data_IF_703902735593
#
_entry.id   IF_703902735593
#
_cell.length_a   1.000
_cell.length_b   1.000
_cell.length_c   1.000
_cell.angle_alpha   90.00
_cell.angle_beta   90.00
_cell.angle_gamma   90.00
#
_symmetry.space_group_name_H-M   'P 1'
#
loop_
_entity.id
_entity.type
_entity.pdbx_description
1 polymer ?
#
# COMPACT_ATOMS: atom_id res chain seq x y z
N UNK A 1 -7.26 -2.93 3.51
CA UNK A 1 -6.98 -2.04 2.44
C UNK A 1 -6.09 -2.25 1.62
N UNK A 2 -5.99 -2.20 0.19
CA UNK A 2 -4.90 -2.06 -0.54
C UNK A 2 -4.86 -1.04 -1.48
N UNK A 3 -3.90 -0.67 -1.92
CA UNK A 3 -2.87 0.53 -2.46
C UNK A 3 -2.20 0.07 -4.07
N UNK A 4 -2.40 0.91 -5.04
CA UNK A 4 -1.51 0.86 -5.96
C UNK A 4 -1.65 2.14 -6.99
N UNK A 5 -0.45 2.09 -7.60
CA UNK A 5 -0.35 3.43 -8.36
C UNK A 5 -1.38 3.19 -9.25
N UNK A 6 -1.58 2.22 -10.32
CA UNK A 6 -2.31 2.57 -11.55
C UNK A 6 -1.72 3.22 -12.29
N UNK A 7 0.02 3.25 -12.31
CA UNK A 7 0.55 4.07 -13.45
C UNK A 7 0.45 3.42 -14.87
N UNK A 8 0.33 4.70 -15.62
CA UNK A 8 0.44 4.81 -16.50
C UNK A 8 1.05 5.48 -17.34
N UNK A 9 2.62 6.67 -16.60
CA UNK A 9 3.45 6.73 -16.80
C UNK A 9 4.68 6.92 -15.90
N UNK A 10 5.77 6.60 -15.84
CA UNK A 10 6.77 6.36 -14.79
C UNK A 10 7.01 7.11 -13.74
N UNK A 11 6.21 8.58 -14.06
CA UNK A 11 5.89 9.06 -12.67
C UNK A 11 5.54 8.73 -11.61
N UNK A 12 4.50 7.82 -11.66
CA UNK A 12 3.44 7.01 -11.17
C UNK A 12 4.06 6.23 -10.07
N UNK A 13 5.44 5.62 -10.47
CA UNK A 13 5.84 4.49 -10.55
C UNK A 13 6.42 4.37 -9.39
N UNK A 14 6.04 3.34 -8.06
CA UNK A 14 6.31 3.79 -6.56
C UNK A 14 5.39 4.49 -5.59
N UNK A 15 4.87 5.30 -5.99
CA UNK A 15 4.36 6.73 -5.14
C UNK A 15 3.50 6.01 -4.26
N UNK A 16 2.28 5.24 -4.71
CA UNK A 16 1.14 4.24 -3.72
C UNK A 16 1.61 2.47 -3.90
N UNK A 17 1.62 2.09 -2.91
CA UNK A 17 1.85 0.87 -2.69
C UNK A 17 0.77 0.16 -1.57
N UNK A 18 1.37 -1.05 -1.10
CA UNK A 18 0.24 -1.67 -0.17
C UNK A 18 1.74 -2.59 1.03
N UNK A 19 1.32 -1.98 2.20
CA UNK A 19 2.23 -2.51 3.38
C UNK A 19 1.78 -3.68 3.60
N UNK A 20 2.46 -5.03 3.90
CA UNK A 20 2.04 -6.00 4.61
C UNK A 20 2.34 -5.72 5.83
N UNK A 21 2.03 -6.17 6.95
CA UNK A 21 2.22 -6.14 8.50
C UNK A 21 3.38 -7.47 8.89
N UNK A 22 3.20 -8.59 7.92
CA UNK A 22 3.73 -9.82 8.02
C UNK A 22 4.70 -9.62 6.97
N UNK A 23 5.54 -10.61 7.05
CA UNK A 23 6.68 -10.86 5.88
C UNK A 23 6.11 -12.01 5.12
N UNK A 24 6.04 -11.65 3.95
CA UNK A 24 5.30 -12.50 2.89
C UNK A 24 6.57 -13.30 2.27
N UNK A 25 6.34 -14.59 2.48
CA UNK A 25 7.77 -15.23 2.18
C UNK A 25 7.47 -15.92 0.78
N UNK A 26 5.70 -16.12 0.34
CA UNK A 26 5.14 -17.03 -0.85
C UNK A 26 4.10 -16.25 -1.21
N UNK A 27 3.35 -16.18 -2.06
CA UNK A 27 1.83 -16.39 -2.39
C UNK A 27 0.61 -16.58 -1.45
N UNK A 28 1.13 -17.81 -0.96
CA UNK A 28 -0.14 -17.83 -0.02
C UNK A 28 -0.22 -17.24 1.90
N UNK A 29 0.85 -16.89 1.36
CA UNK A 29 0.65 -15.63 2.85
C UNK A 29 0.81 -14.22 2.18
N UNK A 30 0.84 -13.91 1.43
CA UNK A 30 -0.23 -12.83 0.16
C UNK A 30 -1.36 -13.08 0.29
N UNK A 31 -1.94 -14.06 -0.13
CA UNK A 31 -3.37 -14.01 0.23
C UNK A 31 -4.18 -14.13 1.47
N UNK A 32 -3.16 -15.02 2.94
CA UNK A 32 -3.67 -14.86 4.17
C UNK A 32 -3.72 -13.32 4.82
N UNK A 33 -2.44 -12.50 4.31
CA UNK A 33 -2.36 -11.40 4.68
C UNK A 33 -3.59 -10.40 4.00
N UNK A 34 -3.63 -10.42 2.84
CA UNK A 34 -5.08 -9.54 2.15
C UNK A 34 -6.57 -9.96 2.55
N UNK A 35 -6.91 -11.21 3.03
CA UNK A 35 -8.01 -11.31 3.27
C UNK A 35 -8.42 -11.22 4.84
N UNK A 36 -6.98 -11.18 5.73
CA UNK A 36 -7.34 -10.88 7.16
C UNK A 36 -7.43 -9.06 7.20
N UNK A 37 -7.02 -9.00 6.58
CA UNK A 37 -6.94 -7.54 6.77
C UNK A 37 -5.74 -6.69 7.13
N UNK A 38 -4.30 -7.84 7.03
CA UNK A 38 -3.39 -7.42 7.27
C UNK A 38 -2.58 -7.02 6.47
N UNK A 39 -2.99 -5.77 5.50
CA UNK A 39 -2.33 -5.08 4.95
C UNK A 39 -3.03 -3.67 4.96
N UNK A 40 -2.34 -2.56 4.57
CA UNK A 40 -2.59 -0.93 5.07
C UNK A 40 -1.84 -0.13 3.65
N UNK A 41 -2.68 0.60 2.69
CA UNK A 41 -2.49 1.51 1.41
C UNK A 41 -1.36 2.49 2.35
N UNK A 42 -0.29 3.01 0.99
CA UNK A 42 0.60 3.84 1.38
C UNK A 42 1.39 4.07 0.48
N UNK A 43 1.31 6.05 1.10
CA UNK A 43 1.99 6.77 0.09
C UNK A 43 3.94 7.06 0.12
N UNK A 44 4.28 6.95 -0.65
CA UNK A 44 5.40 7.31 -0.48
C UNK A 44 5.79 8.79 -1.13
N UNK A 45 6.64 9.57 0.28
CA UNK A 45 6.99 10.72 0.01
C UNK A 45 8.60 10.75 0.64
N UNK A 46 9.36 11.19 -0.61
CA UNK A 46 10.45 11.12 0.14
C UNK A 46 11.10 9.58 0.21
N UNK A 47 12.01 9.79 1.30
CA UNK A 47 12.24 8.47 1.76
C UNK A 47 11.33 7.94 2.76
N UNK A 48 10.25 8.02 2.90
CA UNK A 48 8.89 7.78 4.25
C UNK A 48 8.11 6.48 3.65
N UNK A 49 7.39 6.24 4.39
CA UNK A 49 6.32 5.67 3.71
C UNK A 49 5.07 6.29 4.78
N UNK A 50 4.13 6.37 4.13
CA UNK A 50 2.49 7.58 5.03
C UNK A 50 1.30 6.66 4.78
N UNK A 51 1.33 5.70 5.90
CA UNK A 51 -0.36 5.26 6.44
C UNK A 51 -1.09 6.02 5.66
N UNK A 52 -2.59 5.65 4.43
CA UNK A 52 -3.50 6.25 4.11
C UNK A 52 -4.66 5.79 4.70
N UNK A 53 -4.91 6.26 5.64
CA UNK A 53 -5.90 5.90 6.45
C UNK A 53 -7.43 6.81 6.00
N UNK A 54 -8.42 6.77 6.52
CA UNK A 54 -9.37 7.22 5.69
C UNK A 54 -9.53 8.94 6.25
N UNK A 55 -8.55 9.46 6.71
CA UNK A 55 -8.38 10.76 6.76
C UNK A 55 -7.61 11.45 5.73
N UNK A 56 -6.72 10.88 5.09
CA UNK A 56 -5.79 11.22 4.18
C UNK A 56 -6.49 12.16 3.29
N UNK A 57 -7.92 10.98 3.06
CA UNK A 57 -8.60 11.74 1.79
C UNK A 57 -9.68 12.90 2.25
N UNK A 58 -9.77 12.99 3.57
CA UNK A 58 -10.81 14.04 3.96
C UNK A 58 -9.51 15.51 4.20
N UNK A 59 -8.99 15.33 4.13
CA UNK A 59 -7.58 16.75 4.19
C UNK A 59 -7.59 17.21 2.56
N UNK A 60 -7.92 17.27 1.74
CA UNK A 60 -7.23 17.85 0.75
C UNK A 60 -9.63 18.69 0.21
#
# INVERSE_FOLDING_TARGET
MTGGTDAHSESGIGLFATRFKNDIQNVQDLVFNLKNNYSEPVLQSGNTWIELDLNYYNSE
#
